data_IF_673132606543
#
_entry.id   IF_673132606543
#
_cell.length_a   1.000
_cell.length_b   1.000
_cell.length_c   1.000
_cell.angle_alpha   90.00
_cell.angle_beta   90.00
_cell.angle_gamma   90.00
#
_symmetry.space_group_name_H-M   'P 1'
#
loop_
_entity.id
_entity.type
_entity.pdbx_description
1 polymer ?
#
# COMPACT_ATOMS: atom_id res chain seq x y z
N UNK A 1 0.82 -19.04 13.32
CA UNK A 1 0.29 -17.51 13.34
C UNK A 1 0.69 -17.09 11.98
N UNK A 2 -0.77 -16.93 10.78
CA UNK A 2 -0.60 -16.51 9.70
C UNK A 2 -0.85 -15.22 9.71
N UNK A 3 -0.01 -14.42 10.05
CA UNK A 3 0.15 -12.77 10.00
C UNK A 3 -0.36 -12.47 8.37
N UNK A 4 -1.26 -12.17 7.87
CA UNK A 4 -1.08 -11.30 6.62
C UNK A 4 -1.03 -10.02 6.92
N UNK A 5 -0.43 -9.63 5.89
CA UNK A 5 -0.11 -7.67 6.10
C UNK A 5 -0.71 -7.55 4.38
N UNK A 6 -1.73 -6.45 4.41
CA UNK A 6 -2.29 -6.10 3.30
C UNK A 6 -1.07 -4.77 2.70
N UNK A 7 -0.94 -4.48 1.75
CA UNK A 7 0.28 -4.07 0.86
C UNK A 7 -0.24 -3.41 -0.52
N UNK A 8 -0.34 -2.59 -0.59
CA UNK A 8 -0.58 -1.37 -1.94
C UNK A 8 0.72 -0.64 -2.62
N UNK A 9 1.37 -1.32 -3.46
CA UNK A 9 2.19 -0.49 -4.54
C UNK A 9 1.98 0.35 -5.38
N UNK A 10 2.56 1.27 -5.44
CA UNK A 10 2.02 2.44 -6.64
C UNK A 10 3.01 2.09 -7.65
N UNK A 11 3.04 2.92 -8.31
CA UNK A 11 3.56 3.02 -9.61
C UNK A 11 5.13 2.32 -9.91
N UNK A 12 5.33 1.33 -10.91
CA UNK A 12 6.84 0.88 -10.90
C UNK A 12 7.76 2.26 -10.62
N UNK A 13 7.61 3.69 -12.04
CA UNK A 13 8.16 4.39 -11.93
C UNK A 13 8.21 4.87 -10.31
N UNK A 14 7.26 4.94 -9.75
CA UNK A 14 7.22 5.61 -8.00
C UNK A 14 8.07 4.81 -7.31
N UNK A 15 7.98 3.59 -7.22
CA UNK A 15 8.74 2.85 -6.09
C UNK A 15 7.77 2.68 -4.98
N UNK A 16 7.00 3.16 -4.65
CA UNK A 16 6.37 3.47 -3.44
C UNK A 16 5.87 2.24 -2.95
N UNK A 17 5.90 1.87 -1.98
CA UNK A 17 4.81 0.64 -1.08
C UNK A 17 4.69 0.95 0.34
N UNK A 18 3.43 0.45 0.42
CA UNK A 18 3.07 0.42 1.37
C UNK A 18 2.45 -0.69 2.14
N UNK A 19 2.82 -1.40 3.69
CA UNK A 19 2.04 -2.53 3.92
C UNK A 19 1.86 -2.21 5.43
N UNK A 20 0.37 -2.76 5.88
CA UNK A 20 0.22 -2.70 6.59
C UNK A 20 -1.33 -3.88 7.19
N UNK A 21 -1.23 -4.07 8.78
CA UNK A 21 -1.93 -4.70 9.44
C UNK A 21 -3.45 -3.93 9.33
N UNK A 22 -3.49 -2.89 9.55
CA UNK A 22 -4.45 -1.76 9.27
C UNK A 22 -4.74 -0.77 7.81
N UNK A 23 -5.77 -1.41 7.44
CA UNK A 23 -6.12 -0.95 5.97
C UNK A 23 -6.72 0.36 6.02
N UNK A 24 -7.14 1.10 7.13
CA UNK A 24 -7.52 2.69 7.06
C UNK A 24 -5.92 2.98 6.99
N UNK A 25 -5.02 3.23 7.89
CA UNK A 25 -4.09 3.80 7.96
C UNK A 25 -3.30 3.59 6.58
N UNK A 26 -3.43 2.43 6.01
CA UNK A 26 -2.83 1.98 4.85
C UNK A 26 -2.92 2.78 3.44
N UNK A 27 -4.94 2.81 3.48
CA UNK A 27 -4.99 3.96 2.73
C UNK A 27 -4.72 5.64 2.52
N UNK A 28 -4.79 5.98 3.72
CA UNK A 28 -4.52 7.28 4.27
C UNK A 28 -3.31 7.54 4.23
N UNK A 29 -2.35 6.68 3.58
CA UNK A 29 -0.68 6.52 3.46
C UNK A 29 -0.65 6.75 1.55
N UNK A 30 -0.99 5.82 1.45
CA UNK A 30 -1.18 5.70 -0.04
C UNK A 30 -2.07 7.26 -0.97
N UNK A 31 -3.11 7.44 -0.30
CA UNK A 31 -4.05 8.84 -0.85
C UNK A 31 -3.32 9.85 -0.97
N UNK A 32 -2.27 9.86 0.54
CA UNK A 32 -1.32 11.08 0.48
C UNK A 32 -0.39 11.20 0.02
N UNK A 33 0.27 9.83 -0.43
CA UNK A 33 1.31 9.60 -1.05
C UNK A 33 0.86 10.10 -2.57
N UNK A 34 -0.26 9.53 -3.38
CA UNK A 34 -0.78 9.78 -4.57
C UNK A 34 -1.04 11.44 -4.57
N UNK A 35 -1.81 12.09 -3.79
CA UNK A 35 -1.77 13.60 -3.92
C UNK A 35 -1.21 14.52 -3.59
N UNK A 36 -0.15 14.58 -2.87
CA UNK A 36 1.35 15.31 -2.41
C UNK A 36 2.45 15.15 -3.93
N UNK A 37 2.79 13.57 -4.19
CA UNK A 37 3.90 13.05 -4.90
C UNK A 37 3.12 13.12 -6.46
N UNK A 38 2.25 12.73 -7.11
CA UNK A 38 1.50 12.77 -8.28
C UNK A 38 0.89 13.87 -8.56
N UNK A 39 0.13 14.79 -7.40
CA UNK A 39 -0.31 15.77 -7.68
C UNK A 39 -2.20 15.00 -8.04
N UNK A 40 -2.36 13.79 -7.98
CA UNK A 40 -3.48 13.27 -8.62
C UNK A 40 -4.24 12.92 -7.39
N UNK A 41 -5.39 13.01 -6.86
CA UNK A 41 -6.52 12.55 -6.87
C UNK A 41 -7.27 11.03 -7.07
N UNK A 42 -6.88 9.91 -5.71
CA UNK A 42 -7.21 8.49 -5.95
C UNK A 42 -8.29 8.33 -4.70
N UNK A 43 -9.80 7.49 -5.13
CA UNK A 43 -10.49 7.14 -4.22
C UNK A 43 -9.75 5.89 -3.29
N UNK A 44 -10.83 6.04 -2.56
CA UNK A 44 -10.60 4.88 -1.37
C UNK A 44 -10.58 3.32 -1.78
N UNK A 45 -11.60 3.24 -2.55
CA UNK A 45 -12.08 2.48 -3.80
C UNK A 45 -11.25 1.75 -4.92
N UNK A 46 -10.35 2.67 -5.20
CA UNK A 46 -9.27 2.42 -6.23
C UNK A 46 -8.03 1.87 -5.45
N UNK A 47 -8.08 2.72 -4.61
CA UNK A 47 -6.64 2.32 -3.97
C UNK A 47 -6.77 0.74 -2.98
N UNK A 48 -8.36 0.47 -2.56
CA UNK A 48 -8.08 -0.91 -2.17
C UNK A 48 -8.98 -2.01 -3.29
N UNK A 49 -8.91 -1.61 -4.53
CA UNK A 49 -9.06 -2.28 -6.01
C UNK A 49 -7.62 -3.07 -6.10
N UNK A 50 -6.27 -2.03 -5.83
CA UNK A 50 -5.12 -2.46 -5.80
C UNK A 50 -4.38 -2.68 -4.96
N UNK A 51 -4.97 -2.99 -3.34
CA UNK A 51 -4.16 -3.56 -2.23
C UNK A 51 -4.38 -5.13 -2.73
N UNK A 52 -3.07 -5.64 -1.97
CA UNK A 52 -3.10 -7.21 -2.23
C UNK A 52 -2.56 -7.85 -0.82
N UNK A 53 -2.79 -8.71 -0.05
CA UNK A 53 -2.89 -9.56 0.84
C UNK A 53 -1.28 -10.20 0.63
N UNK A 54 -0.21 -10.20 1.48
CA UNK A 54 0.80 -10.45 1.14
C UNK A 54 1.23 -11.17 2.79
N UNK A 55 1.67 -12.55 3.04
CA UNK A 55 2.29 -13.19 3.95
C UNK A 55 3.35 -12.55 4.86
N UNK A 56 2.89 -12.50 5.88
CA UNK A 56 4.11 -11.24 6.97
C UNK A 56 5.35 -11.89 6.68
N UNK A 57 5.30 -13.07 5.80
CA UNK A 57 7.29 -13.61 5.90
C UNK A 57 8.07 -12.68 5.67
N UNK A 58 8.49 -11.37 6.42
CA UNK A 58 9.28 -10.85 5.85
C UNK A 58 10.30 -11.06 4.63
N UNK A 59 10.78 -10.19 3.68
CA UNK A 59 11.68 -10.25 3.18
C UNK A 59 12.79 -9.70 3.85
N UNK A 60 13.12 -10.58 5.00
CA UNK A 60 14.62 -10.56 5.11
C UNK A 60 15.34 -10.92 4.49
N UNK A 61 16.09 -10.26 3.34
CA UNK A 61 17.23 -10.26 2.66
C UNK A 61 18.33 -10.11 3.45
N UNK A 62 19.25 -10.49 3.97
CA UNK A 62 20.74 -10.45 5.21
C UNK A 62 21.70 -9.48 4.57
#
# INVERSE_FOLDING_TARGET
>A
MNQELKQIQCDDMCGFMVRSHDEKEMLEIARTHVKNVHKMTVTDTDLKARMTTVPQTATAKK
#
